data_IF_973651582172
#
_entry.id   IF_973651582172
#
_cell.length_a   1.000
_cell.length_b   1.000
_cell.length_c   1.000
_cell.angle_alpha   90.00
_cell.angle_beta   90.00
_cell.angle_gamma   90.00
#
_symmetry.space_group_name_H-M   'P 1'
#
loop_
_entity.id
_entity.type
_entity.pdbx_description
1 polymer ?
#
# COMPACT_ATOMS: atom_id res chain seq x y z
N UNK A 1 -69.71 -5.85 50.02
CA UNK A 1 -69.18 -7.01 49.88
C UNK A 1 -68.60 -7.89 48.39
N UNK A 2 -70.14 -8.22 47.85
CA UNK A 2 -70.03 -8.63 46.29
C UNK A 2 -69.52 -7.87 45.43
N UNK A 3 -69.58 -6.11 45.57
CA UNK A 3 -69.33 -5.67 44.34
C UNK A 3 -67.88 -4.93 44.40
N UNK A 4 -67.22 -5.45 45.64
CA UNK A 4 -65.96 -5.08 45.83
C UNK A 4 -65.08 -6.25 45.37
N UNK A 5 -65.40 -7.08 45.65
CA UNK A 5 -65.00 -8.15 45.07
C UNK A 5 -64.89 -8.17 43.25
N UNK A 6 -65.98 -7.80 42.60
CA UNK A 6 -66.20 -8.15 41.22
C UNK A 6 -64.78 -6.88 40.83
N UNK A 7 -64.94 -5.59 41.79
CA UNK A 7 -64.21 -4.26 41.11
C UNK A 7 -62.46 -4.46 41.49
N UNK A 8 -61.87 -5.61 42.42
CA UNK A 8 -60.62 -6.57 42.18
C UNK A 8 -60.60 -7.11 41.48
N UNK A 9 -61.61 -8.06 40.85
CA UNK A 9 -61.37 -8.89 39.51
C UNK A 9 -60.88 -7.91 38.37
N UNK A 10 -62.20 -7.46 37.75
CA UNK A 10 -62.06 -6.30 37.19
C UNK A 10 -60.47 -5.36 37.12
N UNK A 11 -60.00 -4.77 38.21
CA UNK A 11 -58.36 -3.93 38.02
C UNK A 11 -57.41 -5.50 37.68
N UNK A 12 -57.51 -6.08 38.70
CA UNK A 12 -56.47 -7.73 38.39
C UNK A 12 -56.47 -7.67 36.91
N UNK A 13 -57.74 -8.61 35.86
CA UNK A 13 -58.09 -8.30 34.66
C UNK A 13 -56.93 -7.15 33.81
N UNK A 14 -57.62 -5.78 34.22
CA UNK A 14 -56.67 -4.94 33.59
C UNK A 14 -55.03 -4.96 33.38
N UNK A 15 -55.01 -4.65 35.04
CA UNK A 15 -53.55 -4.89 34.98
C UNK A 15 -52.30 -6.23 34.36
N UNK A 16 -53.06 -7.48 34.44
CA UNK A 16 -53.06 -8.54 33.50
C UNK A 16 -52.65 -8.27 31.76
N UNK A 17 -53.82 -7.85 31.02
CA UNK A 17 -53.97 -7.24 29.77
C UNK A 17 -53.10 -6.23 29.58
N UNK A 18 -53.11 -4.78 30.78
CA UNK A 18 -51.50 -4.10 30.25
C UNK A 18 -50.14 -4.77 30.02
N UNK A 19 -50.06 -5.86 31.28
CA UNK A 19 -48.44 -6.42 31.41
C UNK A 19 -48.35 -7.56 29.73
N UNK A 20 -49.83 -7.88 29.35
CA UNK A 20 -49.62 -8.73 28.63
C UNK A 20 -49.00 -7.78 26.68
N UNK A 21 -49.83 -6.72 27.00
CA UNK A 21 -49.57 -5.73 25.49
C UNK A 21 -47.92 -5.25 25.73
N UNK A 22 -47.59 -5.12 27.09
CA UNK A 22 -46.12 -4.28 27.24
C UNK A 22 -45.15 -5.45 26.72
N UNK A 23 -45.46 -6.79 27.13
CA UNK A 23 -44.55 -7.73 26.90
C UNK A 23 -44.79 -8.06 24.88
N UNK A 24 -45.89 -7.92 24.93
CA UNK A 24 -46.33 -8.03 23.15
C UNK A 24 -45.24 -6.91 22.80
N UNK A 25 -45.80 -5.80 22.99
CA UNK A 25 -44.55 -4.35 22.11
C UNK A 25 -43.21 -5.33 22.48
N UNK A 26 -42.44 -5.57 23.68
CA UNK A 26 -41.03 -5.35 23.48
C UNK A 26 -40.94 -6.66 22.64
N UNK A 27 -41.62 -7.68 22.75
CA UNK A 27 -41.49 -8.77 22.10
C UNK A 27 -41.56 -8.09 20.00
N UNK A 28 -42.54 -6.96 19.45
CA UNK A 28 -42.67 -6.69 18.71
C UNK A 28 -40.94 -6.05 18.00
N UNK A 29 -40.76 -5.13 19.14
CA UNK A 29 -39.62 -4.02 19.27
C UNK A 29 -38.28 -5.01 18.96
N UNK A 30 -38.60 -6.02 19.58
CA UNK A 30 -37.32 -6.95 19.56
C UNK A 30 -36.98 -7.68 17.48
N UNK A 31 -38.41 -8.11 17.73
CA UNK A 31 -38.32 -8.48 15.94
C UNK A 31 -37.99 -7.30 15.05
N UNK A 32 -38.40 -6.09 15.36
CA UNK A 32 -38.33 -5.43 14.49
C UNK A 32 -36.65 -4.78 14.00
N UNK A 33 -36.14 -4.79 15.62
CA UNK A 33 -34.53 -4.80 15.54
C UNK A 33 -33.69 -5.71 14.84
N UNK A 34 -34.27 -7.41 15.03
CA UNK A 34 -34.21 -7.97 14.23
C UNK A 34 -33.83 -8.08 12.72
N UNK A 35 -35.54 -7.75 12.37
CA UNK A 35 -35.43 -7.76 10.94
C UNK A 35 -34.67 -6.22 10.39
N UNK A 36 -34.72 -5.22 11.12
CA UNK A 36 -33.57 -4.53 10.38
C UNK A 36 -31.95 -5.03 10.70
N UNK A 37 -31.73 -5.70 11.21
CA UNK A 37 -30.07 -5.95 11.17
C UNK A 37 -30.08 -6.97 10.20
N UNK A 38 -31.13 -7.47 9.98
CA UNK A 38 -31.73 -8.67 8.70
C UNK A 38 -31.11 -8.22 7.94
N UNK A 39 -32.05 -7.11 6.88
CA UNK A 39 -32.36 -6.33 5.98
C UNK A 39 -31.09 -5.30 6.08
N UNK A 40 -30.32 -4.75 6.68
CA UNK A 40 -28.99 -4.46 6.59
C UNK A 40 -27.75 -5.69 6.31
N UNK A 41 -28.07 -6.52 6.64
CA UNK A 41 -27.57 -7.86 6.52
C UNK A 41 -26.92 -7.77 4.85
N UNK A 42 -28.63 -8.06 4.75
CA UNK A 42 -28.69 -8.10 3.43
C UNK A 42 -28.93 -7.02 2.36
N UNK A 43 -28.58 -5.95 2.95
CA UNK A 43 -28.23 -4.95 1.65
C UNK A 43 -26.76 -5.02 2.17
N UNK A 44 -26.02 -5.19 3.04
CA UNK A 44 -24.49 -5.41 2.81
C UNK A 44 -24.30 -6.23 1.74
N UNK A 45 -25.08 -7.44 1.78
CA UNK A 45 -24.95 -8.59 1.14
C UNK A 45 -25.18 -8.22 -0.35
N UNK A 46 -26.27 -7.60 -1.05
CA UNK A 46 -26.86 -6.86 -1.73
C UNK A 46 -25.72 -6.51 -2.48
N UNK A 47 -24.72 -5.09 -1.91
CA UNK A 47 -23.93 -4.53 -2.11
C UNK A 47 -22.47 -5.15 -2.81
N UNK A 48 -22.56 -6.16 -2.09
CA UNK A 48 -21.45 -7.28 -2.44
C UNK A 48 -22.15 -8.46 -3.68
N UNK A 49 -23.12 -8.57 -3.74
CA UNK A 49 -23.88 -8.83 -4.98
C UNK A 49 -24.35 -8.35 -6.31
N UNK A 50 -24.29 -6.73 -5.90
CA UNK A 50 -24.61 -5.48 -7.34
C UNK A 50 -23.29 -5.15 -7.65
N UNK A 51 -22.27 -5.58 -6.69
CA UNK A 51 -20.88 -5.39 -7.24
C UNK A 51 -20.83 -6.64 -8.87
N UNK A 52 -21.67 -6.83 -9.08
CA UNK A 52 -22.25 -7.73 -10.32
C UNK A 52 -22.22 -6.86 -11.30
N UNK A 53 -22.62 -5.53 -11.66
CA UNK A 53 -22.18 -4.89 -12.65
C UNK A 53 -21.01 -5.35 -13.45
N UNK A 54 -21.08 -5.75 -14.55
CA UNK A 54 -19.97 -6.14 -15.56
C UNK A 54 -19.05 -4.57 -15.93
N UNK A 55 -20.06 -3.71 -15.62
CA UNK A 55 -19.19 -2.51 -16.03
C UNK A 55 -18.65 -1.81 -15.06
N UNK A 56 -19.11 -1.56 -13.55
CA UNK A 56 -18.63 -1.16 -12.45
C UNK A 56 -17.14 -1.94 -12.03
N UNK A 57 -17.13 -3.12 -12.63
CA UNK A 57 -16.09 -4.17 -12.11
C UNK A 57 -14.71 -4.08 -12.92
N UNK A 58 -14.71 -3.52 -14.26
CA UNK A 58 -13.56 -2.69 -15.32
C UNK A 58 -13.22 -1.82 -14.90
N UNK A 59 -13.73 -0.80 -14.04
CA UNK A 59 -13.48 -0.11 -13.62
C UNK A 59 -12.37 0.21 -12.25
N UNK A 60 -13.27 -0.56 -11.54
CA UNK A 60 -12.31 -0.94 -9.97
C UNK A 60 -11.36 -1.56 -9.75
N UNK A 61 -11.30 -2.38 -10.56
CA UNK A 61 -10.09 -3.25 -11.04
C UNK A 61 -9.17 -2.49 -11.80
N UNK A 62 -9.03 -1.72 -12.38
CA UNK A 62 -8.14 -0.92 -13.18
C UNK A 62 -7.74 0.68 -12.96
N UNK A 63 -8.03 0.82 -11.90
CA UNK A 63 -7.65 2.23 -11.15
C UNK A 63 -6.42 1.92 -10.35
N UNK A 64 -5.36 2.92 -10.57
CA UNK A 64 -4.11 2.92 -10.02
C UNK A 64 -4.01 3.24 -8.51
N UNK A 65 -3.81 2.33 -7.58
CA UNK A 65 -3.73 2.40 -6.42
C UNK A 65 -2.74 3.50 -6.37
N UNK A 66 -3.86 4.84 -4.86
CA UNK A 66 -3.80 6.12 -5.09
C UNK A 66 -2.14 5.83 -4.32
N UNK A 67 -1.77 5.13 -3.81
CA UNK A 67 -0.41 4.98 -2.98
C UNK A 67 0.74 5.14 -3.85
N UNK A 68 0.70 4.19 -5.25
CA UNK A 68 1.50 4.51 -6.03
C UNK A 68 1.65 5.75 -6.91
N UNK A 69 0.55 6.25 -6.62
CA UNK A 69 0.24 7.70 -7.60
C UNK A 69 0.87 9.20 -6.64
N UNK A 70 0.37 9.30 -5.67
CA UNK A 70 1.15 10.38 -4.31
C UNK A 70 2.73 9.73 -4.29
N UNK A 71 3.24 8.68 -4.66
CA UNK A 71 4.72 8.42 -3.98
C UNK A 71 5.40 9.24 -5.36
N UNK A 72 6.35 10.47 -4.53
CA UNK A 72 7.28 10.79 -5.59
C UNK A 72 8.65 10.04 -5.94
N UNK A 73 8.83 9.55 -7.07
CA UNK A 73 10.29 8.48 -6.94
C UNK A 73 11.52 9.62 -7.89
N UNK A 74 12.56 9.81 -7.35
CA UNK A 74 13.50 10.27 -8.63
C UNK A 74 13.76 9.53 -9.27
N UNK A 75 12.95 7.79 -9.87
CA UNK A 75 13.51 7.33 -10.63
C UNK A 75 11.90 6.94 -12.06
N UNK A 76 12.28 7.73 -13.00
CA UNK A 76 10.49 7.82 -13.70
C UNK A 76 10.35 6.66 -14.28
N UNK A 77 11.51 5.90 -14.80
CA UNK A 77 11.47 4.69 -15.62
C UNK A 77 11.02 3.17 -14.44
N UNK A 78 11.62 3.45 -12.96
CA UNK A 78 11.28 2.43 -12.12
C UNK A 78 9.65 2.86 -12.16
N UNK A 79 9.20 4.02 -11.31
CA UNK A 79 7.63 4.10 -11.14
C UNK A 79 6.76 4.09 -12.04
N UNK A 80 7.37 3.95 -13.77
CA UNK A 80 6.73 3.90 -14.63
C UNK A 80 6.64 1.80 -14.97
N UNK A 81 7.66 1.23 -14.72
CA UNK A 81 7.94 -0.32 -14.81
C UNK A 81 7.47 -0.80 -13.96
N UNK A 82 6.85 -0.34 -12.66
CA UNK A 82 6.17 -0.66 -11.43
C UNK A 82 4.03 -0.61 -12.08
N UNK A 83 4.46 0.52 -12.21
CA UNK A 83 3.06 0.60 -12.95
C UNK A 83 2.64 -0.04 -14.07
N UNK A 84 3.64 -0.25 -14.77
CA UNK A 84 2.93 -1.41 -16.32
C UNK A 84 2.99 -2.49 -15.23
N UNK A 85 3.52 -2.96 -14.45
CA UNK A 85 3.63 -4.57 -13.75
C UNK A 85 2.32 -4.56 -13.34
N UNK A 86 1.84 -3.92 -12.47
CA UNK A 86 0.66 -4.07 -11.77
C UNK A 86 -0.48 -3.69 -12.84
N UNK A 87 -0.55 -3.39 -14.22
CA UNK A 87 -1.47 -3.02 -14.87
C UNK A 87 -1.76 -4.45 -15.69
N UNK A 88 -0.23 -5.00 -15.65
CA UNK A 88 -0.65 -6.11 -16.79
C UNK A 88 -0.50 -7.12 -15.84
N UNK A 89 -0.43 -7.15 -14.32
CA UNK A 89 -0.95 -8.16 -13.47
C UNK A 89 -2.61 -8.44 -13.39
N UNK A 90 -3.27 -7.45 -13.22
CA UNK A 90 -4.45 -6.92 -13.13
C UNK A 90 -5.22 -7.56 -14.06
N UNK A 91 -4.91 -6.87 -15.85
CA UNK A 91 -5.14 -7.72 -16.81
C UNK A 91 -5.82 -9.33 -16.93
N UNK A 92 -4.45 -9.54 -16.15
CA UNK A 92 -4.88 -11.28 -16.07
C UNK A 92 -5.56 -11.87 -15.60
N UNK A 93 -6.14 -11.08 -14.18
CA UNK A 93 -6.87 -11.68 -13.51
C UNK A 93 -8.43 -10.89 -14.26
N UNK A 94 -8.48 -10.03 -14.58
CA UNK A 94 -9.68 -9.43 -15.56
C UNK A 94 -9.72 -10.44 -16.47
N UNK A 95 -8.97 -10.49 -16.92
CA UNK A 95 -9.35 -12.21 -18.45
C UNK A 95 -9.83 -13.23 -18.16
N UNK A 96 -8.77 -13.97 -16.89
CA UNK A 96 -9.52 -15.22 -15.88
C UNK A 96 -11.00 -14.91 -15.22
N UNK A 97 -11.39 -13.23 -14.67
CA UNK A 97 -12.80 -13.40 -14.41
C UNK A 97 -13.78 -13.48 -15.42
N UNK A 98 -13.81 -12.68 -16.69
CA UNK A 98 -14.06 -13.01 -18.26
C UNK A 98 -14.67 -14.23 -18.06
N UNK A 99 -13.61 -14.88 -18.25
CA UNK A 99 -13.51 -16.29 -18.95
C UNK A 99 -14.53 -17.10 -17.62
N UNK A 100 -14.68 -16.77 -16.36
CA UNK A 100 -14.96 -17.57 -15.34
C UNK A 100 -16.67 -17.03 -15.90
N UNK A 101 -17.08 -15.75 -15.57
CA UNK A 101 -18.38 -15.24 -16.40
C UNK A 101 -18.96 -15.60 -17.60
N UNK A 102 -18.01 -15.91 -18.67
CA UNK A 102 -18.80 -16.89 -19.38
C UNK A 102 -19.04 -18.03 -19.17
N UNK A 103 -18.54 -18.91 -18.36
CA UNK A 103 -18.92 -19.91 -18.20
C UNK A 103 -19.45 -20.12 -17.23
N UNK A 104 -20.24 -19.41 -16.86
CA UNK A 104 -21.44 -18.68 -15.82
C UNK A 104 -22.70 -18.73 -16.11
N UNK A 105 -22.40 -17.63 -17.72
CA UNK A 105 -23.57 -17.61 -18.36
C UNK A 105 -24.09 -18.63 -19.03
N UNK A 106 -22.95 -19.35 -19.90
CA UNK A 106 -23.29 -20.40 -20.54
C UNK A 106 -24.18 -21.95 -19.70
N UNK A 107 -23.54 -22.00 -18.76
CA UNK A 107 -23.78 -22.77 -17.52
C UNK A 107 -25.59 -22.50 -17.43
N UNK A 108 -25.44 -21.17 -17.33
CA UNK A 108 -27.09 -20.65 -17.33
C UNK A 108 -28.17 -20.67 -17.96
N UNK A 109 -27.40 -20.35 -19.76
CA UNK A 109 -28.83 -20.82 -20.56
C UNK A 109 -29.27 -22.10 -20.90
N UNK A 110 -27.99 -23.07 -19.93
CA UNK A 110 -28.07 -24.83 -20.12
C UNK A 110 -29.42 -25.22 -19.09
N UNK A 111 -29.71 -24.26 -17.87
CA UNK A 111 -31.05 -24.08 -17.19
C UNK A 111 -32.59 -24.39 -17.74
N UNK A 112 -33.43 -25.47 -17.90
CA UNK A 112 -34.23 -25.83 -18.19
C UNK A 112 -35.45 -25.81 -17.65
N UNK A 113 -35.30 -25.25 -16.58
CA UNK A 113 -36.44 -24.59 -15.22
C UNK A 113 -36.03 -23.25 -15.65
N UNK A 114 -37.46 -22.46 -15.66
CA UNK A 114 -37.96 -21.24 -15.31
C UNK A 114 -37.38 -20.51 -13.92
N UNK A 115 -37.03 -19.22 -14.26
CA UNK A 115 -37.06 -18.39 -12.27
C UNK A 115 -37.72 -19.15 -11.47
N UNK A 116 -39.10 -19.11 -11.57
CA UNK A 116 -40.34 -19.32 -10.64
C UNK A 116 -39.79 -20.72 -10.17
N UNK A 117 -39.73 -21.82 -11.22
CA UNK A 117 -39.32 -23.26 -10.96
C UNK A 117 -38.10 -23.56 -10.61
N UNK A 118 -36.56 -22.61 -10.39
CA UNK A 118 -35.62 -22.64 -10.02
C UNK A 118 -36.12 -22.05 -8.51
N UNK A 119 -36.65 -21.45 -8.06
CA UNK A 119 -36.83 -20.72 -6.52
C UNK A 119 -38.14 -21.95 -6.17
N UNK A 120 -38.84 -23.10 -6.69
CA UNK A 120 -39.64 -23.66 -6.13
C UNK A 120 -38.32 -24.89 -5.39
N UNK A 121 -37.33 -24.93 -6.81
CA UNK A 121 -36.70 -26.15 -6.86
C UNK A 121 -35.60 -25.58 -5.47
N UNK A 122 -34.94 -24.81 -4.89
CA UNK A 122 -34.32 -24.33 -4.04
C UNK A 122 -34.81 -24.53 -2.95
N UNK A 123 -36.40 -23.77 -3.06
CA UNK A 123 -37.00 -24.22 -1.86
C UNK A 123 -37.18 -25.66 -1.44
N UNK A 124 -36.87 -26.11 -1.80
CA UNK A 124 -37.68 -28.03 -1.65
C UNK A 124 -36.29 -28.25 -1.16
N UNK A 125 -35.19 -28.13 -1.78
CA UNK A 125 -34.23 -28.69 -1.16
C UNK A 125 -33.43 -28.04 -0.53
N UNK A 126 -33.91 -26.60 0.33
CA UNK A 126 -33.95 -26.41 1.96
C UNK A 126 -34.47 -26.75 2.94
N UNK A 127 -35.62 -27.70 2.34
CA UNK A 127 -36.34 -28.03 3.50
C UNK A 127 -35.76 -29.62 3.69
N UNK A 128 -34.92 -30.09 3.61
CA UNK A 128 -34.16 -31.28 3.41
C UNK A 128 -32.93 -31.01 3.95
N UNK A 129 -32.33 -31.28 5.22
CA UNK A 129 -31.36 -30.51 5.88
C UNK A 129 -29.91 -31.81 4.95
N UNK A 130 -28.46 -31.46 5.14
CA UNK A 130 -27.47 -32.07 4.52
C UNK A 130 -26.93 -33.45 5.50
N UNK A 131 -27.72 -33.81 6.24
CA UNK A 131 -27.18 -34.88 7.41
C UNK A 131 -28.52 -35.92 6.79
N UNK A 132 -29.10 -35.78 6.30
CA UNK A 132 -30.27 -37.00 6.28
C UNK A 132 -29.94 -38.23 5.64
N UNK A 133 -30.46 -39.43 5.69
CA UNK A 133 -29.82 -40.28 4.73
C UNK A 133 -30.85 -40.80 4.01
N UNK A 134 -30.04 -40.67 2.75
CA UNK A 134 -30.74 -40.48 1.94
C UNK A 134 -31.90 -38.99 0.91
N UNK A 135 -31.27 -38.26 1.79
CA UNK A 135 -31.40 -36.44 1.19
C UNK A 135 -31.84 -36.85 -0.58
N UNK A 136 -31.16 -37.11 -1.08
CA UNK A 136 -31.35 -37.58 -2.42
C UNK A 136 -33.04 -37.91 -2.86
N UNK A 137 -32.79 -38.96 -2.74
CA UNK A 137 -33.99 -39.56 -3.03
C UNK A 137 -35.23 -38.83 -2.89
N UNK A 138 -35.13 -38.64 -1.45
CA UNK A 138 -36.69 -37.77 -0.71
C UNK A 138 -36.53 -36.23 -1.14
N UNK A 139 -35.98 -35.41 -1.64
CA UNK A 139 -36.40 -34.33 -2.62
C UNK A 139 -36.40 -34.35 -3.87
N UNK A 140 -35.70 -35.26 -4.32
CA UNK A 140 -36.44 -35.59 -5.66
C UNK A 140 -37.93 -36.38 -6.39
N UNK A 141 -38.45 -37.24 -4.91
CA UNK A 141 -39.62 -37.36 -5.31
C UNK A 141 -40.49 -36.36 -4.79
N UNK A 142 -40.05 -35.61 -3.85
CA UNK A 142 -40.74 -34.11 -3.81
C UNK A 142 -40.69 -33.38 -4.80
N UNK A 143 -39.59 -33.10 -5.81
CA UNK A 143 -39.62 -32.28 -6.50
C UNK A 143 -40.54 -33.01 -8.11
N UNK A 144 -40.75 -33.78 -7.88
CA UNK A 144 -41.81 -35.00 -9.20
C UNK A 144 -42.80 -34.36 -8.85
N UNK A 145 -42.83 -34.25 -7.74
CA UNK A 145 -44.57 -33.83 -6.89
C UNK A 145 -45.05 -32.35 -7.46
N UNK A 146 -44.08 -31.34 -7.55
CA UNK A 146 -43.96 -30.13 -7.13
C UNK A 146 -43.83 -30.09 -9.02
N UNK A 147 -43.32 -30.80 -10.08
CA UNK A 147 -42.77 -30.82 -11.73
C UNK A 147 -43.56 -31.93 -12.04
N UNK A 148 -44.67 -32.50 -12.24
CA UNK A 148 -44.97 -33.65 -12.97
C UNK A 148 -45.24 -33.36 -14.46
N UNK A 149 -44.70 -32.40 -15.09
CA UNK A 149 -44.12 -32.34 -16.09
C UNK A 149 -43.18 -32.66 -16.48
N UNK A 150 -41.77 -32.69 -15.84
CA UNK A 150 -40.14 -33.09 -16.09
C UNK A 150 -40.45 -34.42 -15.44
N UNK A 151 -39.34 -35.06 -16.51
CA UNK A 151 -38.86 -36.14 -15.90
C UNK A 151 -38.09 -36.55 -14.72
N UNK A 152 -37.49 -37.55 -14.10
CA UNK A 152 -36.92 -37.51 -12.74
C UNK A 152 -35.44 -37.82 -13.74
N UNK A 153 -35.10 -37.92 -14.90
CA UNK A 153 -33.89 -37.38 -15.16
C UNK A 153 -33.86 -35.99 -15.40
N UNK A 154 -34.38 -35.11 -16.16
CA UNK A 154 -34.35 -33.63 -16.06
C UNK A 154 -33.83 -33.05 -14.96
N UNK A 155 -34.36 -33.50 -13.92
CA UNK A 155 -34.39 -33.35 -11.96
C UNK A 155 -32.58 -33.18 -12.25
N UNK A 156 -32.34 -34.60 -12.16
CA UNK A 156 -31.08 -35.00 -12.15
C UNK A 156 -30.21 -34.42 -12.97
N UNK A 157 -30.27 -34.16 -14.31
CA UNK A 157 -29.33 -33.68 -15.13
C UNK A 157 -29.69 -31.77 -14.49
N UNK A 158 -30.84 -31.29 -14.10
CA UNK A 158 -30.60 -30.17 -13.85
C UNK A 158 -29.57 -30.55 -12.46
N UNK A 159 -29.59 -31.17 -11.55
CA UNK A 159 -28.57 -30.92 -10.25
C UNK A 159 -27.26 -31.15 -10.71
N UNK A 160 -26.98 -31.71 -12.05
CA UNK A 160 -25.45 -31.39 -12.65
C UNK A 160 -24.72 -30.39 -12.73
N UNK A 161 -26.01 -29.37 -13.19
CA UNK A 161 -25.62 -27.99 -13.68
C UNK A 161 -25.76 -27.10 -12.78
N UNK A 162 -26.95 -26.82 -11.52
CA UNK A 162 -26.79 -26.32 -10.16
C UNK A 162 -25.19 -26.50 -9.78
N UNK A 163 -24.56 -28.12 -9.63
CA UNK A 163 -23.52 -28.28 -9.04
C UNK A 163 -22.30 -27.49 -9.87
N UNK A 164 -22.17 -27.68 -11.17
CA UNK A 164 -21.15 -27.46 -11.73
C UNK A 164 -21.44 -25.75 -12.10
N UNK A 165 -22.68 -24.94 -11.64
CA UNK A 165 -22.75 -23.42 -11.32
C UNK A 165 -22.03 -23.35 -10.19
N UNK A 166 -22.79 -23.82 -9.16
CA UNK A 166 -22.25 -23.42 -7.49
C UNK A 166 -20.17 -23.82 -8.06
N UNK A 167 -20.09 -24.49 -8.02
CA UNK A 167 -18.71 -24.85 -8.29
C UNK A 167 -17.85 -23.46 -9.20
N UNK A 168 -18.19 -23.34 -10.33
CA UNK A 168 -17.89 -22.11 -11.26
C UNK A 168 -17.91 -21.27 -10.22
N UNK A 169 -18.81 -20.42 -9.94
CA UNK A 169 -19.16 -19.27 -8.95
C UNK A 169 -18.06 -19.66 -7.52
N UNK A 170 -18.23 -20.41 -6.68
CA UNK A 170 -16.81 -20.41 -5.71
C UNK A 170 -15.79 -20.60 -6.51
N UNK A 171 -15.30 -20.80 -7.20
CA UNK A 171 -13.41 -21.22 -8.30
C UNK A 171 -13.87 -19.21 -8.37
N UNK A 172 -15.00 -18.61 -9.03
CA UNK A 172 -14.94 -17.24 -9.19
C UNK A 172 -14.43 -16.25 -7.80
N UNK A 173 -15.19 -16.47 -7.08
CA UNK A 173 -15.25 -15.96 -5.70
C UNK A 173 -13.88 -16.20 -4.94
N UNK A 174 -13.32 -17.32 -4.86
CA UNK A 174 -11.76 -17.75 -4.23
C UNK A 174 -10.29 -17.07 -5.63
N UNK A 175 -11.04 -17.09 -6.64
CA UNK A 175 -10.31 -15.61 -7.71
C UNK A 175 -10.19 -14.35 -7.65
N UNK A 176 -11.18 -13.82 -6.89
CA UNK A 176 -11.37 -12.55 -6.48
C UNK A 176 -10.98 -12.24 -5.04
N UNK A 177 -11.09 -13.19 -4.19
CA UNK A 177 -10.38 -13.32 -2.76
C UNK A 177 -8.59 -13.19 -3.29
N UNK A 178 -8.26 -14.05 -4.01
CA UNK A 178 -7.04 -14.16 -4.34
C UNK A 178 -6.04 -13.13 -4.68
N UNK A 179 -7.45 -12.08 -5.73
CA UNK A 179 -6.53 -10.76 -6.28
C UNK A 179 -6.88 -9.94 -5.24
N UNK A 180 -7.29 -9.71 -4.68
CA UNK A 180 -7.47 -8.75 -3.52
C UNK A 180 -5.87 -9.16 -2.60
N UNK A 181 -5.75 -10.42 -1.96
CA UNK A 181 -5.03 -10.59 -1.38
C UNK A 181 -3.27 -10.03 -2.24
N UNK A 182 -3.39 -10.54 -3.28
CA UNK A 182 -2.29 -10.15 -3.90
C UNK A 182 -1.69 -8.92 -4.63
N UNK A 183 -3.11 -8.25 -4.60
CA UNK A 183 -3.01 -6.81 -5.09
C UNK A 183 -2.22 -6.03 -3.53
N UNK A 184 -2.77 -6.21 -2.06
CA UNK A 184 -1.96 -5.58 -1.61
C UNK A 184 -0.70 -6.06 -1.42
N UNK A 185 -0.28 -7.65 -1.70
CA UNK A 185 0.92 -8.07 -1.40
C UNK A 185 1.95 -6.83 -2.67
N UNK A 186 1.42 -6.74 -3.35
CA UNK A 186 2.12 -6.19 -4.82
C UNK A 186 2.26 -5.00 -4.11
N UNK A 187 1.32 -3.72 -3.84
CA UNK A 187 1.21 -2.68 -3.65
C UNK A 187 2.18 -2.33 -2.41
N UNK A 188 2.17 -3.26 -1.23
CA UNK A 188 3.22 -3.43 -0.10
C UNK A 188 4.48 -3.46 -0.88
N UNK A 189 4.77 -4.50 -1.56
CA UNK A 189 6.28 -4.44 -2.16
C UNK A 189 6.96 -3.65 -2.62
N UNK A 190 5.73 -2.69 -3.79
CA UNK A 190 6.07 -1.69 -4.83
C UNK A 190 6.44 -0.24 -4.01
N UNK A 191 5.69 0.36 -2.73
CA UNK A 191 5.98 1.21 -2.39
C UNK A 191 7.19 0.64 -1.64
N UNK A 192 7.51 -0.25 -0.93
CA UNK A 192 8.86 -0.50 -0.58
C UNK A 192 10.28 -0.30 -1.57
N UNK A 193 10.34 -1.15 -2.30
CA UNK A 193 11.04 -0.60 -3.44
C UNK A 193 11.02 0.68 -4.16
N UNK A 194 10.16 1.58 -4.03
CA UNK A 194 10.13 3.00 -3.92
C UNK A 194 10.67 3.88 -3.00
N UNK A 195 10.13 3.21 -2.32
CA UNK A 195 11.00 4.03 -0.73
C UNK A 195 12.70 3.68 -0.35
N UNK A 196 13.12 2.44 -1.11
CA UNK A 196 13.98 2.23 -0.93
C UNK A 196 14.86 2.72 -1.54
N UNK A 197 14.55 3.12 -3.23
CA UNK A 197 14.99 3.83 -4.26
C UNK A 197 15.31 5.24 -3.77
N UNK A 198 14.17 6.10 -3.45
CA UNK A 198 14.03 7.11 -3.05
C UNK A 198 15.30 7.90 -2.22
N UNK A 199 15.41 6.29 -0.59
CA UNK A 199 16.27 6.78 0.52
C UNK A 199 18.07 6.30 -0.20
N UNK A 200 17.91 5.94 -1.51
CA UNK A 200 19.71 5.48 -2.14
C UNK A 200 19.92 6.91 -2.86
N UNK A 201 19.06 7.35 -3.47
CA UNK A 201 18.75 8.47 -4.03
C UNK A 201 19.63 9.57 -3.43
N UNK A 202 18.77 9.93 -2.00
CA UNK A 202 19.08 10.59 -0.83
C UNK A 202 20.66 10.76 -0.46
N UNK A 203 20.85 9.11 0.09
CA UNK A 203 22.20 9.29 0.18
C UNK A 203 23.29 9.63 -1.03
N UNK A 204 23.16 9.14 -1.67
CA UNK A 204 24.34 9.45 -2.88
C UNK A 204 24.26 10.83 -3.39
N UNK A 205 22.85 11.82 -2.94
CA UNK A 205 22.90 13.02 -2.96
C UNK A 205 23.69 13.61 -2.12
N UNK A 206 23.37 13.26 -0.88
CA UNK A 206 24.43 14.21 0.32
C UNK A 206 26.08 13.63 0.31
N UNK A 207 26.54 12.21 -0.22
CA UNK A 207 27.30 11.90 -0.79
C UNK A 207 28.48 12.54 -1.38
N UNK A 208 27.47 13.05 -2.60
CA UNK A 208 27.88 14.10 -4.15
C UNK A 208 28.28 15.62 -3.44
N UNK A 209 26.96 15.87 -2.04
CA UNK A 209 27.26 17.04 -1.77
C UNK A 209 28.46 17.45 -0.87
N UNK A 210 28.82 16.27 0.10
CA UNK A 210 30.09 16.47 0.87
C UNK A 210 30.88 16.00 0.13
N UNK A 211 31.41 15.12 -1.20
CA UNK A 211 32.37 15.19 -1.93
C UNK A 211 32.74 16.56 -2.55
N UNK A 212 31.78 17.28 -2.85
CA UNK A 212 32.30 18.50 -3.47
C UNK A 212 32.52 19.72 -2.32
N UNK A 213 32.28 19.36 -1.19
CA UNK A 213 32.69 20.37 -0.16
C UNK A 213 34.35 19.81 0.47
N UNK A 214 34.84 18.26 0.53
CA UNK A 214 35.77 18.22 0.06
C UNK A 214 36.86 18.68 -1.23
N UNK A 215 36.20 18.93 -1.90
CA UNK A 215 37.04 19.31 -3.25
C UNK A 215 37.29 21.19 -2.92
N UNK A 216 36.38 21.39 -2.48
CA UNK A 216 36.23 23.29 -2.20
C UNK A 216 37.32 23.16 -1.16
N UNK A 217 37.45 22.74 0.16
CA UNK A 217 38.05 22.64 0.84
C UNK A 217 39.82 22.46 0.66
N UNK A 218 40.08 21.14 -0.29
CA UNK A 218 41.09 20.86 -0.55
C UNK A 218 42.08 22.33 -1.63
N UNK A 219 41.12 22.92 -2.39
CA UNK A 219 41.44 23.57 -3.46
C UNK A 219 41.52 24.86 -3.03
N UNK A 220 41.18 25.66 -1.45
CA UNK A 220 41.19 26.52 -0.30
C UNK A 220 42.82 26.31 0.14
N UNK A 221 42.38 25.13 0.91
CA UNK A 221 44.17 24.80 1.99
C UNK A 221 45.70 24.60 0.96
N UNK A 222 44.83 24.28 -0.81
CA UNK A 222 46.50 24.45 -1.66
C UNK A 222 46.57 25.78 -2.06
N UNK A 223 45.41 26.76 -2.00
CA UNK A 223 45.72 28.29 -2.29
C UNK A 223 46.73 28.58 -1.33
N UNK A 224 46.21 28.73 0.38
CA UNK A 224 46.91 28.84 1.32
C UNK A 224 48.24 28.25 1.82
N UNK A 225 48.57 27.10 1.35
CA UNK A 225 49.66 27.00 1.10
C UNK A 225 50.48 27.05 0.00
N UNK A 226 50.05 27.97 -1.00
CA UNK A 226 50.63 27.88 -1.95
C UNK A 226 51.07 29.74 -1.72
N UNK A 227 50.61 30.09 -0.81
CA UNK A 227 50.09 31.78 -0.49
C UNK A 227 51.71 31.57 0.30
N UNK A 228 51.51 30.49 1.17
CA UNK A 228 52.62 30.71 2.76
C UNK A 228 54.29 30.32 1.96
N UNK A 229 54.02 29.73 1.02
CA UNK A 229 55.20 29.14 -0.03
C UNK A 229 56.03 30.53 -0.15
N UNK A 230 55.14 31.26 -1.09
CA UNK A 230 55.56 32.29 -1.66
C UNK A 230 56.04 33.36 -0.97
N UNK A 231 55.20 33.62 0.83
CA UNK A 231 55.92 34.16 1.48
C UNK A 231 57.11 34.07 2.28
N UNK A 232 57.19 32.69 2.35
CA UNK A 232 58.36 32.46 3.03
C UNK A 232 59.82 32.81 2.37
N UNK A 233 59.60 32.13 0.53
CA UNK A 233 60.31 32.73 -0.40
C UNK A 233 60.82 34.32 -0.02
N UNK A 234 59.70 35.34 -0.45
CA UNK A 234 60.12 36.43 -0.11
C UNK A 234 60.68 37.13 1.32
N UNK A 235 60.40 36.31 2.74
CA UNK A 235 61.09 36.48 3.71
C UNK A 235 62.55 36.19 3.35
N UNK A 236 62.86 35.01 3.06
CA UNK A 236 64.17 34.30 2.76
C UNK A 236 65.30 35.25 1.85
N UNK A 237 64.27 36.22 1.15
CA UNK A 237 64.91 37.15 -0.22
C UNK A 237 65.59 38.10 0.76
N UNK A 238 64.35 38.40 1.58
CA UNK A 238 64.44 39.73 2.62
C UNK A 238 65.96 39.81 3.41
N UNK A 239 65.92 38.34 3.84
CA UNK A 239 67.24 38.29 5.19
C UNK A 239 68.22 38.07 4.38
N UNK A 240 68.18 37.48 2.87
CA UNK A 240 69.91 37.33 2.21
C UNK A 240 70.04 38.82 1.81
N UNK A 241 69.23 38.97 1.87
CA UNK A 241 69.64 41.18 1.32
C UNK A 241 70.07 42.05 2.67
N UNK A 242 69.48 42.01 3.72
CA UNK A 242 69.88 42.28 4.68
C UNK A 242 71.11 42.05 5.39
N UNK A 243 71.23 40.57 5.30
CA UNK A 243 72.52 39.94 5.46
C UNK A 243 73.74 40.69 4.48
N UNK A 244 73.55 40.14 3.74
CA UNK A 244 74.45 40.87 2.53
C UNK A 244 74.93 42.66 3.12
N UNK A 245 73.76 43.46 3.57
CA UNK A 245 73.96 44.74 3.82
C UNK A 245 74.67 44.91 5.06
N UNK A 246 74.53 43.99 6.03
CA UNK A 246 75.24 43.77 7.11
C UNK A 246 76.91 43.72 6.42
N UNK A 247 77.12 42.74 5.96
CA UNK A 247 78.56 42.08 5.25
C UNK A 247 79.01 43.70 4.95
N UNK A 248 78.45 44.08 4.17
CA UNK A 248 78.98 45.34 2.91
C UNK A 248 79.51 46.33 4.35
N UNK A 249 78.73 46.76 5.27
CA UNK A 249 79.36 47.65 6.14
C UNK A 249 80.55 47.09 6.66
N UNK A 250 80.43 45.94 7.40
CA UNK A 250 81.33 45.41 8.10
C UNK A 250 82.61 45.40 7.02
N UNK A 251 82.45 44.96 6.14
CA UNK A 251 84.35 45.04 4.87
C UNK A 251 84.38 46.71 4.69
N UNK A 252 83.01 47.52 4.84
CA UNK A 252 83.24 48.87 4.65
C UNK A 252 84.24 49.20 5.72
N UNK A 253 84.28 49.37 7.05
CA UNK A 253 84.48 49.60 8.09
C UNK A 253 85.65 48.92 8.55
N UNK A 254 86.67 47.58 8.00
CA UNK A 254 87.11 47.10 8.46
C UNK A 254 88.28 47.58 7.24
N UNK A 255 87.89 47.96 5.72
CA UNK A 255 88.66 48.81 4.87
C UNK A 255 89.11 50.36 5.96
N UNK A 256 88.07 50.68 6.38
CA UNK A 256 88.11 52.09 7.10
C UNK A 256 89.59 51.91 8.45
N UNK A 257 89.22 50.98 8.63
CA UNK A 257 90.11 50.74 10.05
C UNK A 257 91.44 50.02 9.53
N UNK A 258 91.51 49.54 8.11
CA UNK A 258 93.08 49.19 7.56
C UNK A 258 93.82 50.61 7.07
N UNK A 259 92.93 51.71 6.71
CA UNK A 259 93.26 52.27 6.62
C UNK A 259 93.88 53.51 7.49
N UNK A 260 92.72 53.52 8.60
CA UNK A 260 93.77 54.42 9.76
C UNK A 260 94.66 53.95 10.50
N UNK A 261 95.36 52.43 10.46
CA UNK A 261 96.07 51.40 10.85
C UNK A 261 97.61 52.02 10.13
N UNK A 262 97.09 51.60 8.67
CA UNK A 262 98.41 52.52 7.77
C UNK A 262 98.32 53.50 7.89
N UNK A 263 97.84 54.69 7.96
CA UNK A 263 98.40 56.32 8.65
C UNK A 263 99.26 56.35 9.75
N UNK A 264 98.91 55.65 10.90
CA UNK A 264 98.96 55.52 12.12
C UNK A 264 100.78 54.71 12.25
N UNK A 265 100.75 53.86 10.87
CA UNK A 265 102.19 53.21 10.92
C UNK A 265 103.40 54.15 10.20
N UNK A 266 102.76 55.05 9.17
CA UNK A 266 103.41 56.25 8.62
C UNK A 266 103.65 57.31 9.47
N UNK A 267 102.89 57.55 10.39
CA UNK A 267 103.07 59.25 11.60
C UNK A 267 104.14 58.14 12.38
N UNK A 268 104.31 56.70 13.13
CA UNK A 268 105.06 56.66 13.52
C UNK A 268 106.67 55.94 12.69
N UNK A 269 106.66 55.89 11.20
CA UNK A 269 107.56 55.89 10.53
C UNK A 269 108.50 57.37 10.72
N UNK A 270 107.78 58.48 10.32
CA UNK A 270 107.77 59.87 10.91
C UNK A 270 108.96 60.34 11.96
N UNK A 271 108.52 59.29 13.38
CA UNK A 271 108.84 59.87 14.06
C UNK A 271 110.27 59.30 14.53
N UNK A 272 110.87 58.16 13.80
CA UNK A 272 112.03 57.71 14.41
C UNK A 272 113.37 58.56 13.06
#
# INVERSE_FOLDING_TARGET
MKRTLEMNVFLTLRILVDFVKEQLKAVFEKLSLEQQKLENNLSEWNIKILDHSSEEKSNLLSELPMELETLECPYPDLKSSICNEFCNFTEKYQKKLQDFDLQLEDIYRNFQLSEEDHWVYQAVLDQYPGDLCGRRTLYLDMLQRYFPHKSRHDLVEHEKYCDQYHFARKQRRILIANWNKNRRDFIQKAVLTLAEACATHEMESTLAKDRKKQQELCADLKAKVLQWRAHQEEVARLEMEISARRRKKEEEKEKLWKKKELLQREEKKEKV
#
